data_IF_883700438394
#
_entry.id   IF_883700438394
#
_cell.length_a   1.000
_cell.length_b   1.000
_cell.length_c   1.000
_cell.angle_alpha   90.00
_cell.angle_beta   90.00
_cell.angle_gamma   90.00
#
_symmetry.space_group_name_H-M   'P 1'
#
loop_
_entity.id
_entity.type
_entity.pdbx_description
1 polymer ?
#
# COMPACT_ATOMS: atom_id res chain seq x y z
N UNK A 1 6.42 -26.96 -20.07
CA UNK A 1 5.83 -25.72 -20.24
C UNK A 1 6.09 -25.48 -18.43
N UNK A 2 7.04 -24.01 -17.87
CA UNK A 2 6.48 -23.62 -16.91
C UNK A 2 5.59 -22.03 -16.93
N UNK A 3 4.45 -22.02 -15.44
CA UNK A 3 3.91 -20.96 -15.68
C UNK A 3 3.94 -20.22 -14.24
N UNK A 4 3.98 -18.97 -14.44
CA UNK A 4 3.76 -18.54 -13.10
C UNK A 4 2.66 -17.30 -12.94
N UNK A 5 1.87 -17.81 -11.57
CA UNK A 5 0.86 -16.92 -11.32
C UNK A 5 0.86 -16.40 -10.25
N UNK A 6 0.94 -14.85 -10.40
CA UNK A 6 0.40 -13.56 -9.59
C UNK A 6 -0.82 -12.87 -9.68
N UNK A 7 -1.49 -13.45 -8.62
CA UNK A 7 -2.70 -13.16 -9.03
C UNK A 7 -3.41 -12.07 -8.06
N UNK A 8 -4.05 -10.81 -8.23
CA UNK A 8 -4.22 -9.93 -6.68
C UNK A 8 -5.26 -10.30 -6.14
N UNK A 9 -6.20 -9.81 -5.14
CA UNK A 9 -7.01 -10.00 -4.32
C UNK A 9 -7.99 -10.18 -4.67
N UNK A 10 -9.19 -10.59 -4.92
CA UNK A 10 -10.53 -10.25 -5.49
C UNK A 10 -11.49 -9.98 -4.24
N UNK A 11 -11.26 -8.28 -4.00
CA UNK A 11 -11.74 -7.83 -3.12
C UNK A 11 -12.83 -8.98 -2.41
N UNK A 12 -13.46 -8.67 -0.92
CA UNK A 12 -14.70 -9.13 -0.70
C UNK A 12 -14.64 -10.51 -1.14
N UNK A 13 -14.14 -11.46 -1.81
CA UNK A 13 -14.24 -13.07 -2.39
C UNK A 13 -12.92 -13.70 -2.32
N UNK A 14 -11.62 -13.50 -2.88
CA UNK A 14 -10.39 -14.42 -2.75
C UNK A 14 -9.35 -13.50 -2.30
N UNK A 15 -8.70 -13.77 -1.60
CA UNK A 15 -7.46 -14.33 -1.08
C UNK A 15 -5.95 -14.18 -2.53
N UNK A 16 -5.07 -13.43 -2.72
CA UNK A 16 -4.17 -13.22 -3.46
C UNK A 16 -4.29 -14.76 -3.70
N UNK A 17 -3.57 -15.63 -2.76
CA UNK A 17 -3.28 -17.31 -2.35
C UNK A 17 -4.06 -17.95 -3.10
N UNK A 18 -5.81 -17.97 -2.61
CA UNK A 18 -7.11 -18.75 -3.07
C UNK A 18 -6.97 -18.27 -4.71
N UNK A 19 -6.90 -17.22 -4.93
CA UNK A 19 -7.00 -17.24 -6.53
C UNK A 19 -5.85 -17.91 -6.97
N UNK A 20 -4.86 -17.71 -7.11
CA UNK A 20 -3.65 -17.79 -7.28
C UNK A 20 -3.53 -19.92 -7.55
N UNK A 21 -4.07 -20.07 -6.39
CA UNK A 21 -4.79 -22.07 -6.16
C UNK A 21 -5.21 -22.68 -6.95
N UNK A 22 -6.32 -21.63 -7.25
CA UNK A 22 -7.68 -22.33 -8.23
C UNK A 22 -7.06 -22.00 -9.76
N UNK A 23 -6.27 -20.83 -9.50
CA UNK A 23 -5.83 -20.83 -11.27
C UNK A 23 -5.09 -21.85 -11.59
N UNK A 24 -3.78 -22.57 -10.60
CA UNK A 24 -3.00 -23.38 -10.67
C UNK A 24 -3.75 -25.05 -10.86
N UNK A 25 -4.62 -25.10 -10.19
CA UNK A 25 -5.66 -26.46 -10.40
C UNK A 25 -6.63 -26.41 -11.82
N UNK A 26 -6.31 -25.36 -12.06
CA UNK A 26 -6.99 -24.74 -13.34
C UNK A 26 -5.96 -25.48 -14.80
N UNK A 27 -4.91 -24.59 -14.63
CA UNK A 27 -3.33 -24.78 -15.27
C UNK A 27 -3.43 -26.59 -15.39
N UNK A 28 -3.35 -27.09 -14.27
CA UNK A 28 -3.06 -28.71 -14.04
C UNK A 28 -4.12 -29.74 -14.65
N UNK A 29 -4.89 -29.34 -14.66
CA UNK A 29 -6.68 -29.98 -15.45
C UNK A 29 -6.33 -30.12 -16.88
N UNK A 30 -5.98 -28.95 -17.61
CA UNK A 30 -5.18 -29.36 -18.69
C UNK A 30 -3.99 -29.65 -19.23
N UNK A 31 -2.96 -29.24 -18.27
CA UNK A 31 -1.70 -29.30 -18.85
C UNK A 31 -0.54 -30.36 -17.12
N UNK A 32 -1.23 -31.48 -17.12
CA UNK A 32 -0.63 -32.51 -15.82
C UNK A 32 0.58 -31.89 -15.34
N UNK A 33 1.28 -32.08 -16.45
CA UNK A 33 3.22 -32.12 -16.28
C UNK A 33 3.72 -30.72 -16.30
N UNK A 34 2.83 -29.44 -16.07
CA UNK A 34 3.51 -28.36 -16.11
C UNK A 34 3.79 -27.47 -15.15
N UNK A 35 4.78 -26.90 -14.35
CA UNK A 35 5.76 -26.52 -13.35
C UNK A 35 4.75 -24.63 -13.04
N UNK A 36 4.07 -25.35 -12.18
CA UNK A 36 3.26 -24.06 -11.74
C UNK A 36 3.68 -23.48 -10.71
N UNK A 37 4.58 -22.15 -10.59
CA UNK A 37 4.54 -21.53 -9.27
C UNK A 37 3.66 -20.37 -9.24
N UNK A 38 2.97 -20.35 -8.34
CA UNK A 38 2.40 -19.06 -6.90
C UNK A 38 2.93 -18.36 -6.42
N UNK A 39 2.54 -17.15 -6.36
CA UNK A 39 3.63 -16.02 -5.79
C UNK A 39 2.41 -15.34 -5.15
N UNK A 40 2.22 -14.59 -4.28
CA UNK A 40 1.07 -13.54 -3.37
C UNK A 40 1.17 -12.18 -4.55
N UNK A 41 0.36 -11.55 -4.55
CA UNK A 41 0.17 -10.43 -4.85
C UNK A 41 -0.17 -9.31 -4.22
N UNK A 42 -0.53 -8.14 -4.09
CA UNK A 42 -0.88 -7.18 -3.69
C UNK A 42 -0.59 -5.80 -4.70
N UNK A 43 -1.52 -4.87 -3.90
CA UNK A 43 -1.15 -3.67 -5.16
C UNK A 43 -0.53 -2.68 -4.16
N UNK A 44 -0.10 -3.06 -2.86
CA UNK A 44 0.60 -1.64 -1.57
C UNK A 44 -1.04 -0.93 -1.04
N UNK A 45 -2.18 -1.59 -1.48
CA UNK A 45 -2.72 -1.43 -0.01
C UNK A 45 -3.57 -1.93 0.85
N UNK A 46 -4.45 -1.75 0.62
CA UNK A 46 -5.44 -2.49 2.39
C UNK A 46 -5.64 -4.42 2.06
N UNK A 47 -4.78 -5.02 2.66
CA UNK A 47 -4.40 -6.08 2.84
C UNK A 47 -3.11 -6.69 2.18
N UNK A 48 -2.49 -5.91 2.21
CA UNK A 48 -1.02 -6.61 1.17
C UNK A 48 -0.39 -7.37 2.34
N UNK A 49 -0.41 -7.01 3.63
CA UNK A 49 0.01 -7.55 4.90
C UNK A 49 -0.12 -8.81 5.25
N UNK A 50 -1.35 -9.07 4.91
CA UNK A 50 -2.09 -10.47 5.22
C UNK A 50 -1.80 -11.41 3.62
N UNK A 51 -1.61 -10.67 2.73
CA UNK A 51 -1.67 -11.17 1.73
C UNK A 51 -0.20 -11.86 1.41
N UNK A 52 0.94 -10.82 1.99
CA UNK A 52 2.57 -11.33 1.80
C UNK A 52 2.65 -12.09 2.99
N UNK A 53 2.27 -11.80 4.48
CA UNK A 53 2.68 -13.20 5.34
C UNK A 53 1.92 -14.26 4.90
N UNK A 54 0.88 -14.64 3.89
CA UNK A 54 0.13 -15.87 4.01
C UNK A 54 1.17 -16.69 3.13
N UNK A 55 1.79 -15.68 2.16
CA UNK A 55 2.46 -16.12 0.83
C UNK A 55 3.78 -16.24 0.63
N UNK A 56 4.23 -15.64 1.74
CA UNK A 56 5.94 -15.86 2.27
C UNK A 56 6.39 -16.41 3.13
N UNK A 57 5.62 -17.08 4.37
CA UNK A 57 5.32 -17.78 5.54
C UNK A 57 6.03 -17.11 6.37
N UNK A 58 5.42 -15.63 6.87
CA UNK A 58 5.76 -14.44 7.42
C UNK A 58 4.17 -14.93 9.01
N UNK A 59 5.33 -14.49 9.88
CA UNK A 59 4.46 -14.32 11.14
C UNK A 59 3.41 -12.90 11.15
N UNK A 60 2.62 -12.59 11.93
CA UNK A 60 1.57 -11.98 11.91
C UNK A 60 2.05 -11.15 13.57
N UNK A 61 2.30 -10.30 13.58
CA UNK A 61 2.35 -9.62 15.17
C UNK A 61 1.17 -8.60 15.17
N UNK A 62 0.19 -8.95 16.27
CA UNK A 62 -0.86 -8.00 16.74
C UNK A 62 0.02 -7.12 17.74
N UNK A 63 -0.49 -5.81 18.25
CA UNK A 63 -0.36 -4.71 19.29
C UNK A 63 -1.49 -4.17 19.48
N UNK A 64 -1.58 -3.40 20.66
CA UNK A 64 -2.63 -2.03 20.69
C UNK A 64 -1.78 -0.96 20.63
N UNK A 65 -2.29 -0.13 19.54
CA UNK A 65 -1.64 1.56 19.77
C UNK A 65 -2.26 2.34 19.55
N UNK A 66 -2.14 4.14 19.36
CA UNK A 66 -2.64 4.74 19.32
C UNK A 66 -3.69 5.16 17.99
N UNK A 67 -4.81 4.82 18.04
CA UNK A 67 -5.79 5.38 16.64
C UNK A 67 -5.99 6.23 16.60
N UNK A 68 -6.17 7.24 15.37
CA UNK A 68 -6.22 8.49 14.84
C UNK A 68 -7.40 9.28 15.63
N UNK A 69 -7.83 9.02 16.29
CA UNK A 69 -8.59 9.96 17.28
C UNK A 69 -8.13 9.47 18.43
N UNK A 70 -6.83 9.53 19.06
CA UNK A 70 -5.94 9.34 19.73
C UNK A 70 -6.17 8.15 21.01
N UNK A 71 -7.28 7.72 20.42
CA UNK A 71 -7.80 6.44 21.50
C UNK A 71 -7.55 5.17 20.70
N UNK A 72 -7.03 3.68 21.82
CA UNK A 72 -6.49 2.83 21.43
C UNK A 72 -7.29 1.89 20.60
N UNK A 73 -6.67 1.37 19.09
CA UNK A 73 -6.96 0.76 18.55
C UNK A 73 -5.75 -0.56 18.59
N UNK A 74 -6.84 -1.86 17.93
CA UNK A 74 -5.89 -3.10 17.52
C UNK A 74 -5.12 -2.71 16.02
N UNK A 75 -4.08 -3.13 16.20
CA UNK A 75 -2.98 -3.00 14.82
C UNK A 75 -2.63 -4.29 14.43
N UNK A 76 -1.58 -4.53 13.74
CA UNK A 76 -1.14 -5.47 13.28
C UNK A 76 -0.04 -5.33 12.59
N UNK A 77 1.38 -5.89 12.08
CA UNK A 77 2.33 -5.82 10.81
C UNK A 77 2.62 -7.47 10.69
N UNK A 78 3.10 -7.62 9.72
CA UNK A 78 3.51 -8.90 9.25
C UNK A 78 5.17 -8.55 9.73
N UNK A 79 5.80 -9.81 10.20
CA UNK A 79 7.17 -10.37 9.94
C UNK A 79 8.08 -11.40 9.06
N UNK A 80 8.88 -10.78 8.28
CA UNK A 80 9.31 -12.00 7.30
C UNK A 80 10.84 -12.02 8.28
N UNK A 81 11.15 -13.67 8.91
CA UNK A 81 12.10 -13.45 9.21
C UNK A 81 13.62 -13.74 8.99
N UNK A 82 13.32 -14.33 7.28
CA UNK A 82 14.11 -14.74 6.89
C UNK A 82 14.96 -13.58 5.84
N UNK A 83 13.98 -12.20 5.61
CA UNK A 83 14.37 -11.21 5.09
C UNK A 83 14.81 -10.21 6.32
N UNK A 84 14.73 -10.18 7.36
CA UNK A 84 14.43 -9.36 9.03
C UNK A 84 13.54 -8.11 8.36
N UNK A 85 12.11 -8.49 8.03
CA UNK A 85 11.48 -7.39 7.35
C UNK A 85 10.17 -7.30 8.12
N UNK A 86 9.89 -5.81 8.25
CA UNK A 86 8.35 -6.03 8.84
C UNK A 86 7.44 -4.96 7.68
N UNK A 87 6.50 -5.68 7.26
CA UNK A 87 5.48 -5.04 6.46
C UNK A 87 4.41 -4.75 7.40
N UNK A 88 3.99 -3.41 6.71
CA UNK A 88 3.25 -2.45 7.66
C UNK A 88 2.36 -1.48 6.54
N UNK A 89 0.73 -2.00 6.91
CA UNK A 89 -0.39 -0.91 6.47
C UNK A 89 -0.29 0.73 7.77
N UNK A 90 -0.15 1.92 7.16
CA UNK A 90 -0.62 2.69 8.11
C UNK A 90 -1.88 2.75 8.58
N UNK A 91 -2.98 1.86 7.65
CA UNK A 91 -4.52 2.26 8.10
C UNK A 91 -4.51 1.36 9.01
N UNK A 92 -3.97 0.70 9.49
CA UNK A 92 -3.85 -0.15 10.62
C UNK A 92 -3.83 0.40 12.07
N UNK A 93 -3.20 1.78 11.89
CA UNK A 93 -3.22 2.66 13.00
C UNK A 93 -4.15 3.78 12.74
N UNK A 94 -3.70 4.53 11.96
CA UNK A 94 -4.66 5.59 11.10
C UNK A 94 -5.49 5.58 10.52
N UNK A 95 -5.71 4.95 10.10
CA UNK A 95 -6.71 4.19 8.75
C UNK A 95 -7.96 4.71 8.61
N UNK A 96 -8.63 5.35 7.55
CA UNK A 96 -10.12 6.38 7.24
C UNK A 96 -11.05 5.12 8.07
N UNK A 97 -11.11 4.06 7.98
CA UNK A 97 -12.16 3.07 7.86
C UNK A 97 -11.90 2.78 9.59
N UNK A 98 -11.35 3.56 10.34
CA UNK A 98 -11.31 3.24 11.79
C UNK A 98 -11.79 4.65 12.25
N UNK A 99 -12.66 5.90 11.36
CA UNK A 99 -13.05 6.52 11.86
C UNK A 99 -14.42 6.58 11.51
N UNK A 100 -15.42 6.97 12.11
CA UNK A 100 -16.93 7.03 11.54
C UNK A 100 -16.86 8.53 10.97
N UNK A 101 -17.89 8.97 9.55
CA UNK A 101 -18.09 10.04 9.13
C UNK A 101 -18.09 10.74 10.03
N UNK A 102 -18.72 11.36 11.09
CA UNK A 102 -18.96 12.29 11.77
C UNK A 102 -18.14 12.71 12.83
N UNK A 103 -17.07 11.62 13.28
CA UNK A 103 -16.00 11.57 13.71
C UNK A 103 -14.42 12.32 12.94
N UNK A 104 -14.96 12.57 11.59
CA UNK A 104 -13.26 12.84 11.14
C UNK A 104 -13.45 14.16 11.43
N UNK A 105 -11.84 14.28 11.63
CA UNK A 105 -11.45 15.38 11.87
C UNK A 105 -10.08 16.00 11.47
N UNK A 106 -9.81 16.47 10.25
CA UNK A 106 -8.13 16.77 10.41
C UNK A 106 -7.36 17.45 11.13
N UNK A 107 -8.03 17.86 11.38
CA UNK A 107 -7.61 18.88 13.11
C UNK A 107 -6.36 18.34 14.36
N UNK A 108 -7.50 16.99 14.06
CA UNK A 108 -6.79 16.58 15.79
C UNK A 108 -6.32 15.05 15.30
N UNK A 109 -6.43 14.32 13.71
CA UNK A 109 -6.32 13.15 13.73
C UNK A 109 -4.82 12.81 13.81
N UNK A 110 -4.01 11.95 14.29
CA UNK A 110 -3.01 11.82 14.68
C UNK A 110 -2.41 10.33 13.65
N UNK A 111 -1.09 10.59 13.26
CA UNK A 111 -0.18 9.56 12.86
C UNK A 111 0.66 8.76 14.38
N UNK A 112 0.20 9.12 15.35
CA UNK A 112 0.94 8.60 16.45
C UNK A 112 0.87 6.99 16.57
N UNK A 113 0.14 6.32 16.01
CA UNK A 113 0.26 4.75 16.12
C UNK A 113 0.85 4.12 15.08
N UNK A 114 1.09 5.00 13.84
CA UNK A 114 1.98 4.46 12.95
C UNK A 114 3.63 4.42 13.38
N UNK A 115 3.86 5.48 14.34
CA UNK A 115 4.99 5.05 14.63
C UNK A 115 5.37 4.19 16.06
N UNK A 116 4.09 4.23 16.76
CA UNK A 116 4.41 2.98 17.75
C UNK A 116 4.72 1.79 17.44
N UNK A 117 3.92 1.52 15.98
CA UNK A 117 4.20 0.11 15.07
C UNK A 117 5.66 -0.02 14.60
N UNK A 118 6.25 1.29 13.82
CA UNK A 118 7.75 1.07 13.97
C UNK A 118 8.46 0.98 14.98
N UNK A 119 8.08 1.31 15.64
CA UNK A 119 9.41 1.31 17.19
C UNK A 119 9.02 0.10 17.62
N UNK A 120 7.76 -0.51 18.36
CA UNK A 120 7.30 -1.89 18.37
C UNK A 120 8.33 -3.19 17.32
N UNK A 121 8.54 -2.74 16.44
CA UNK A 121 9.39 -3.67 15.24
C UNK A 121 10.60 -3.38 15.16
N UNK A 122 11.43 -2.32 15.84
CA UNK A 122 12.46 -1.60 15.89
C UNK A 122 13.04 -2.25 17.35
N UNK A 123 12.25 -2.48 18.33
CA UNK A 123 12.42 -3.49 19.36
C UNK A 123 12.88 -4.64 19.23
N UNK A 124 11.88 -5.54 18.51
CA UNK A 124 12.04 -7.13 18.10
C UNK A 124 12.91 -7.20 17.42
N UNK A 125 14.01 -6.08 17.03
CA UNK A 125 15.15 -6.36 15.83
C UNK A 125 14.99 -6.16 14.75
N UNK A 126 14.03 -5.58 14.21
CA UNK A 126 13.31 -5.65 13.03
C UNK A 126 14.25 -4.19 12.09
N UNK A 127 14.77 -4.26 11.63
CA UNK A 127 15.66 -3.27 10.18
C UNK A 127 14.98 -2.79 8.72
N UNK A 128 14.69 -3.25 8.43
CA UNK A 128 14.09 -3.50 6.87
C UNK A 128 12.46 -3.42 6.93
N UNK A 129 11.86 -2.20 6.83
CA UNK A 129 10.10 -1.63 6.35
C UNK A 129 9.85 -1.41 5.06
N UNK A 130 8.87 -2.27 4.55
CA UNK A 130 7.58 -2.32 3.85
C UNK A 130 6.46 -1.76 4.24
N UNK A 131 6.09 -0.28 4.13
CA UNK A 131 4.95 0.72 4.88
C UNK A 131 4.30 0.91 3.10
N UNK A 132 3.26 0.58 3.82
CA UNK A 132 1.69 0.96 2.72
C UNK A 132 1.23 2.59 3.51
N UNK A 133 1.10 3.00 2.50
CA UNK A 133 0.70 4.87 3.27
C UNK A 133 -0.88 5.01 2.57
N UNK A 134 -1.75 4.22 2.02
CA UNK A 134 -2.96 4.61 1.63
C UNK A 134 -4.18 3.94 2.86
N UNK A 135 -5.31 4.65 2.62
CA UNK A 135 -6.21 5.16 3.25
C UNK A 135 -6.03 5.43 4.41
N UNK A 136 -5.30 6.64 4.49
CA UNK A 136 -5.02 7.84 5.69
C UNK A 136 -6.40 8.62 5.99
N UNK A 137 -6.64 8.21 7.67
CA UNK A 137 -7.46 9.53 8.04
C UNK A 137 -6.93 11.00 8.26
N UNK A 138 -5.56 11.38 8.23
CA UNK A 138 -4.75 12.00 8.84
C UNK A 138 -4.48 13.03 7.90
N UNK A 139 -4.17 14.12 8.55
CA UNK A 139 -3.31 15.27 7.76
C UNK A 139 -2.05 16.67 8.42
N UNK A 140 -1.60 15.19 9.31
CA UNK A 140 -0.69 16.14 10.12
C UNK A 140 0.43 16.04 9.88
N UNK A 141 1.08 15.79 8.39
CA UNK A 141 2.37 16.15 7.83
C UNK A 141 3.16 14.71 8.54
N UNK A 142 2.70 13.81 9.38
CA UNK A 142 3.75 12.68 10.10
C UNK A 142 4.24 13.19 11.34
N UNK A 143 3.56 14.28 12.07
CA UNK A 143 4.19 14.55 13.17
C UNK A 143 3.90 13.67 13.91
N UNK A 144 2.68 13.24 14.42
CA UNK A 144 2.23 12.37 15.38
C UNK A 144 3.13 11.24 15.58
N UNK A 145 3.49 10.19 14.03
CA UNK A 145 4.47 9.39 13.65
C UNK A 145 5.81 9.41 14.04
N UNK A 146 6.32 10.77 13.82
CA UNK A 146 7.87 11.67 14.60
C UNK A 146 7.90 11.86 15.89
N UNK A 147 6.92 12.31 16.60
CA UNK A 147 6.85 12.09 17.79
C UNK A 147 6.67 10.70 18.74
N UNK A 148 5.97 9.81 17.84
CA UNK A 148 5.97 8.34 18.77
C UNK A 148 7.34 7.41 18.44
N UNK A 149 8.39 8.22 17.43
CA UNK A 149 10.09 7.47 17.13
C UNK A 149 10.86 8.49 17.71
N UNK A 150 9.95 9.46 19.06
CA UNK A 150 11.36 10.56 20.19
C UNK A 150 11.18 12.01 19.35
N UNK A 151 11.18 12.08 18.03
CA UNK A 151 11.42 13.31 17.75
C UNK A 151 10.43 14.40 18.57
N UNK A 152 10.92 15.37 18.90
CA UNK A 152 9.94 16.57 19.54
C UNK A 152 10.14 17.98 18.66
N UNK A 153 8.73 18.88 18.63
CA UNK A 153 8.35 19.66 17.96
C UNK A 153 7.76 20.44 18.94
N UNK A 154 8.27 21.54 18.83
CA UNK A 154 8.44 22.80 20.01
C UNK A 154 7.35 24.31 19.27
N UNK A 155 6.42 24.82 19.96
CA UNK A 155 6.50 26.20 19.64
C UNK A 155 7.27 27.56 20.11
N UNK A 156 7.46 28.67 19.79
CA UNK A 156 7.63 29.61 20.39
C UNK A 156 8.40 29.81 21.67
N UNK A 157 7.34 29.24 22.41
CA UNK A 157 7.37 29.08 23.97
C UNK A 157 8.34 27.67 24.79
N UNK A 158 8.65 26.97 23.42
CA UNK A 158 9.46 25.31 23.68
C UNK A 158 8.15 24.88 24.22
N UNK A 159 6.92 25.01 24.21
CA UNK A 159 6.37 23.64 24.48
C UNK A 159 5.69 23.03 23.43
N UNK A 160 5.14 22.08 24.16
CA UNK A 160 4.90 21.20 22.67
C UNK A 160 3.69 21.27 21.68
N UNK A 161 4.08 21.28 20.74
CA UNK A 161 2.92 21.73 19.35
C UNK A 161 1.38 20.82 19.76
N UNK A 162 1.36 19.92 20.62
CA UNK A 162 0.32 18.86 20.52
C UNK A 162 -0.21 18.09 19.44
N UNK A 163 -1.15 17.31 18.88
CA UNK A 163 -1.42 16.62 17.87
C UNK A 163 -2.13 17.07 16.61
N UNK A 164 -1.85 16.36 15.25
CA UNK A 164 -3.07 16.33 14.46
C UNK A 164 -2.75 17.38 13.60
N UNK A 165 -3.37 17.82 12.48
CA UNK A 165 -2.75 19.07 11.30
C UNK A 165 -2.57 20.54 11.97
N UNK A 166 -3.96 21.03 13.16
CA UNK A 166 -3.56 22.10 14.02
C UNK A 166 -2.50 22.24 14.98
N UNK A 167 -1.63 21.56 15.09
CA UNK A 167 -0.29 21.32 15.47
C UNK A 167 0.91 21.75 14.69
N UNK A 168 0.44 22.21 13.25
CA UNK A 168 1.59 21.87 12.57
C UNK A 168 1.94 24.05 12.56
N UNK A 169 0.83 24.87 12.34
CA UNK A 169 1.20 25.82 12.11
C UNK A 169 2.03 26.55 13.40
N UNK A 170 2.01 25.86 14.52
CA UNK A 170 2.92 26.36 15.98
C UNK A 170 4.06 26.09 16.01
N UNK A 171 4.59 25.09 14.93
CA UNK A 171 5.89 24.38 15.14
C UNK A 171 6.85 25.40 14.50
N UNK A 172 7.62 25.55 15.99
CA UNK A 172 8.79 26.74 15.76
C UNK A 172 10.49 26.62 15.91
N UNK A 173 10.47 25.04 16.79
CA UNK A 173 11.53 24.04 16.65
C UNK A 173 11.54 22.77 16.56
N UNK A 174 12.30 22.12 16.30
CA UNK A 174 12.59 20.65 15.80
C UNK A 174 13.53 19.86 16.96
N UNK A 175 13.03 18.73 17.34
CA UNK A 175 14.68 18.36 18.11
C UNK A 175 15.06 17.00 17.99
N UNK A 176 15.35 16.47 17.77
CA UNK A 176 16.34 15.35 17.02
C UNK A 176 17.07 14.16 18.29
N UNK A 177 17.43 14.73 19.56
CA UNK A 177 18.61 14.14 20.09
C UNK A 177 17.92 12.98 20.92
N UNK A 178 16.20 12.82 21.20
CA UNK A 178 15.57 11.81 22.21
C UNK A 178 14.81 11.10 20.87
N UNK A 179 15.07 11.17 19.16
CA UNK A 179 14.75 10.48 18.48
C UNK A 179 15.51 9.02 18.68
N UNK A 180 15.20 7.59 18.35
CA UNK A 180 15.03 6.38 18.90
C UNK A 180 16.55 6.32 17.72
N UNK A 181 18.00 6.28 18.55
CA UNK A 181 19.12 5.85 17.44
C UNK A 181 18.80 5.11 16.82
N UNK A 182 18.18 3.66 16.40
CA UNK A 182 18.38 3.00 15.66
C UNK A 182 17.51 3.32 14.40
N UNK A 183 16.88 4.20 14.48
CA UNK A 183 16.25 4.67 13.08
C UNK A 183 17.28 4.75 11.76
N UNK A 184 18.63 5.02 12.65
CA UNK A 184 20.04 4.97 11.43
C UNK A 184 20.33 3.74 11.09
N UNK A 185 19.35 2.59 11.72
CA UNK A 185 19.74 1.61 10.95
C UNK A 185 18.87 0.75 9.77
N UNK A 186 17.93 1.89 9.87
CA UNK A 186 16.59 1.09 9.29
C UNK A 186 16.44 1.64 7.99
N UNK A 187 16.13 0.70 6.93
CA UNK A 187 15.98 0.59 5.96
C UNK A 187 14.44 0.91 5.92
N UNK A 188 13.72 1.91 4.98
CA UNK A 188 12.10 2.79 4.67
C UNK A 188 12.10 2.13 3.46
N UNK A 189 10.97 1.92 2.96
CA UNK A 189 10.66 1.45 1.72
C UNK A 189 8.45 1.74 1.66
N UNK A 190 8.65 2.64 1.27
CA UNK A 190 6.91 3.24 1.41
C UNK A 190 6.50 3.09 -0.01
N UNK A 191 5.55 2.18 -0.25
CA UNK A 191 4.25 2.06 -1.00
C UNK A 191 3.85 3.32 -1.05
N UNK A 192 3.65 3.47 -2.34
CA UNK A 192 3.00 5.18 -2.78
C UNK A 192 2.65 5.39 -4.16
N UNK A 193 1.78 5.57 -4.50
CA UNK A 193 1.05 4.82 -5.91
C UNK A 193 0.39 7.08 -6.46
N UNK A 194 1.19 7.73 -5.30
CA UNK A 194 0.49 8.85 -5.73
C UNK A 194 1.37 10.31 -5.78
N UNK A 195 2.04 11.12 -6.79
CA UNK A 195 2.73 11.86 -7.41
C UNK A 195 2.70 13.36 -6.16
N UNK A 196 1.39 13.25 -5.78
CA UNK A 196 1.30 14.94 -5.37
C UNK A 196 2.01 15.33 -4.37
N UNK A 197 2.48 16.61 -4.41
CA UNK A 197 3.62 17.30 -3.68
C UNK A 197 2.57 17.54 -2.08
N UNK A 198 3.33 18.28 -1.18
CA UNK A 198 2.89 18.40 0.18
C UNK A 198 1.94 18.97 0.14
N UNK A 199 2.08 20.84 -0.32
CA UNK A 199 1.23 21.74 -0.48
C UNK A 199 0.72 22.41 -1.73
N UNK A 200 0.29 23.25 -1.66
CA UNK A 200 -1.02 23.81 -2.21
C UNK A 200 -1.88 23.09 -3.19
N UNK A 201 -2.75 23.74 -4.10
CA UNK A 201 -3.68 23.36 -5.36
C UNK A 201 -3.83 21.76 -5.02
N UNK A 202 -2.55 21.24 -5.72
CA UNK A 202 -2.72 19.69 -6.00
C UNK A 202 -1.91 18.93 -4.58
N UNK A 203 -1.68 19.58 -3.11
CA UNK A 203 -1.16 18.97 -2.18
C UNK A 203 -1.73 18.10 -1.72
N UNK A 204 -2.03 17.58 -0.36
CA UNK A 204 -1.85 16.68 0.32
C UNK A 204 -3.34 17.26 0.94
N UNK A 205 -3.63 18.89 1.69
CA UNK A 205 -4.80 19.35 2.43
C UNK A 205 -6.47 19.93 1.21
N UNK A 206 -5.71 20.15 -0.38
CA UNK A 206 -6.82 20.03 -1.22
C UNK A 206 -7.11 19.01 -1.85
N UNK A 207 -6.24 17.81 -1.94
CA UNK A 207 -6.32 16.78 -3.12
C UNK A 207 -7.08 15.35 -1.70
N UNK A 208 -6.55 15.65 -1.24
CA UNK A 208 -6.90 14.23 -0.24
C UNK A 208 -7.69 14.49 1.15
N UNK A 209 -7.91 16.21 1.63
CA UNK A 209 -8.20 16.96 2.93
C UNK A 209 -9.87 16.40 3.06
N UNK A 210 -10.91 16.45 1.59
CA UNK A 210 -12.10 16.10 1.60
C UNK A 210 -12.90 15.17 2.24
N UNK A 211 -12.26 14.15 1.97
CA UNK A 211 -12.83 12.72 2.13
C UNK A 211 -12.02 12.36 3.78
N UNK A 212 -11.57 13.04 3.84
CA UNK A 212 -10.99 13.28 5.91
C UNK A 212 -11.88 14.19 6.57
N UNK A 213 -12.63 14.99 6.17
CA UNK A 213 -13.47 15.82 6.85
C UNK A 213 -12.68 17.50 6.65
N UNK A 214 -11.76 17.71 5.84
CA UNK A 214 -11.42 19.33 5.36
C UNK A 214 -12.74 19.57 4.81
N UNK A 215 -12.80 20.81 5.76
CA UNK A 215 -13.83 21.84 4.83
C UNK A 215 -13.38 22.85 3.53
N UNK A 216 -14.11 23.48 2.88
CA UNK A 216 -13.25 24.48 2.37
C UNK A 216 -12.85 25.81 2.92
N UNK A 217 -13.43 25.86 4.43
CA UNK A 217 -13.37 26.56 5.17
C UNK A 217 -11.80 26.68 5.88
N UNK A 218 -11.49 25.53 6.44
CA UNK A 218 -10.39 25.25 6.53
C UNK A 218 -9.15 24.91 6.01
N UNK A 219 -9.52 24.61 4.79
CA UNK A 219 -8.33 24.06 3.90
C UNK A 219 -7.12 24.85 3.45
N UNK A 220 -7.75 26.48 3.12
CA UNK A 220 -6.11 27.13 3.36
C UNK A 220 -5.82 27.11 4.51
N UNK A 221 -5.75 27.21 5.64
CA UNK A 221 -5.31 27.71 6.76
C UNK A 221 -4.74 26.50 7.32
N UNK A 222 -4.50 24.95 6.97
CA UNK A 222 -4.29 23.72 7.11
C UNK A 222 -3.44 23.38 5.94
N UNK A 223 -3.11 23.91 5.00
CA UNK A 223 -2.56 24.22 3.79
C UNK A 223 -1.07 25.18 3.76
N UNK A 224 -1.75 26.47 4.50
CA UNK A 224 -1.09 27.19 5.26
C UNK A 224 0.28 26.51 6.17
N UNK A 225 -0.42 25.74 7.11
CA UNK A 225 -0.23 24.85 8.58
C UNK A 225 1.18 24.30 7.89
N UNK A 226 0.59 23.33 7.33
CA UNK A 226 1.92 22.38 6.30
C UNK A 226 2.81 23.08 5.31
N UNK A 227 2.71 23.53 4.59
CA UNK A 227 3.89 24.63 4.22
C UNK A 227 4.71 25.43 5.29
N UNK A 228 4.30 26.03 6.56
CA UNK A 228 4.61 26.70 7.63
C UNK A 228 5.65 25.59 8.19
N UNK A 229 5.44 23.69 8.19
CA UNK A 229 5.74 23.05 9.15
C UNK A 229 6.91 22.56 8.05
N UNK A 230 7.05 22.48 6.67
CA UNK A 230 7.42 22.04 5.62
C UNK A 230 8.76 22.91 5.40
N UNK A 231 8.87 24.71 5.91
CA UNK A 231 9.70 25.44 6.12
C UNK A 231 10.80 25.42 6.72
N UNK A 232 9.94 25.11 8.33
CA UNK A 232 10.86 24.63 9.12
C UNK A 232 11.63 23.80 9.43
N UNK A 233 10.71 22.59 8.78
CA UNK A 233 11.12 21.26 8.74
C UNK A 233 12.65 21.19 7.79
N UNK A 234 12.60 21.72 6.62
CA UNK A 234 13.52 22.51 5.28
C UNK A 234 14.90 22.89 5.98
N UNK A 235 14.76 24.08 6.56
CA UNK A 235 15.84 24.59 8.05
C UNK A 235 16.32 23.89 8.25
N UNK A 236 15.79 22.80 9.05
CA UNK A 236 16.37 22.35 9.74
C UNK A 236 17.13 21.20 9.54
N UNK A 237 16.79 20.40 8.53
CA UNK A 237 17.24 19.38 7.89
C UNK A 237 18.62 19.59 6.99
N UNK A 238 18.66 21.19 6.53
CA UNK A 238 18.89 21.81 5.18
C UNK A 238 18.70 21.24 4.17
N UNK A 239 17.59 20.31 3.88
CA UNK A 239 16.73 19.71 2.98
C UNK A 239 15.49 20.08 2.51
N UNK A 240 14.78 20.24 1.72
CA UNK A 240 13.61 20.35 1.18
C UNK A 240 12.86 19.18 0.32
N UNK A 241 12.03 18.63 0.84
CA UNK A 241 11.21 17.29 -0.04
C UNK A 241 9.87 17.77 0.40
N UNK A 242 9.23 18.93 0.51
CA UNK A 242 7.43 19.54 0.22
C UNK A 242 7.51 19.21 -1.14
N UNK A 243 8.48 19.18 -2.67
CA UNK A 243 7.69 19.11 -3.83
C UNK A 243 8.05 18.39 -4.49
N UNK A 244 8.73 17.10 -3.56
CA UNK A 244 9.07 15.79 -4.30
C UNK A 244 7.55 15.05 -4.34
N UNK A 245 7.46 14.40 -5.38
CA UNK A 245 6.68 13.27 -5.43
C UNK A 245 5.99 12.52 -4.55
N UNK A 246 5.08 12.24 -4.42
CA UNK A 246 4.56 11.61 -3.00
C UNK A 246 4.58 12.41 -1.61
N UNK A 247 5.09 13.13 -1.48
CA UNK A 247 5.21 13.98 -0.51
C UNK A 247 4.07 14.19 -0.09
N UNK A 248 2.71 14.66 -0.89
CA UNK A 248 1.53 15.17 0.03
C UNK A 248 0.79 13.56 0.23
N UNK A 249 1.18 12.48 0.00
CA UNK A 249 0.84 11.20 -0.15
C UNK A 249 0.20 10.90 1.85
N UNK A 250 -1.31 10.47 1.99
CA UNK A 250 -1.18 10.18 3.47
C UNK A 250 -1.13 11.81 4.37
N UNK A 251 -1.40 12.99 3.70
CA UNK A 251 -2.07 13.67 4.43
C UNK A 251 -0.47 14.43 5.12
N UNK A 252 0.59 14.08 4.60
CA UNK A 252 2.27 14.77 4.56
C UNK A 252 3.03 12.88 4.89
N UNK A 253 2.45 12.31 5.49
CA UNK A 253 3.00 11.35 5.84
C UNK A 253 4.35 10.99 4.85
N UNK A 254 4.01 11.02 3.69
CA UNK A 254 4.84 10.65 2.55
C UNK A 254 6.28 11.73 2.75
N UNK A 255 6.16 12.74 3.22
CA UNK A 255 6.90 14.14 3.04
C UNK A 255 8.00 14.00 4.51
N UNK A 256 7.13 13.23 5.52
CA UNK A 256 8.14 12.70 6.61
C UNK A 256 9.17 12.10 6.40
N UNK A 257 8.56 11.00 5.82
CA UNK A 257 9.34 9.39 5.63
C UNK A 257 10.53 10.45 5.16
N UNK A 258 10.28 10.85 3.86
CA UNK A 258 11.33 11.26 3.10
C UNK A 258 11.98 12.40 3.58
N UNK A 259 11.85 13.21 4.42
CA UNK A 259 12.86 14.24 5.20
C UNK A 259 13.11 13.39 6.44
N UNK A 260 12.39 13.07 7.32
CA UNK A 260 12.90 12.34 8.56
C UNK A 260 13.91 10.73 8.64
N UNK A 261 13.38 10.12 7.74
CA UNK A 261 13.70 8.46 7.54
C UNK A 261 14.34 8.12 6.40
N UNK A 262 14.83 8.93 5.40
CA UNK A 262 15.75 8.76 3.93
C UNK A 262 14.87 7.72 3.84
N UNK A 263 13.73 7.74 3.41
CA UNK A 263 12.98 6.68 2.90
C UNK A 263 13.05 6.98 1.75
N UNK A 264 12.63 5.37 0.69
CA UNK A 264 12.28 5.55 -0.36
C UNK A 264 10.56 5.12 -0.98
N UNK A 265 10.58 6.82 -1.41
CA UNK A 265 8.94 6.38 -2.07
C UNK A 265 8.96 5.58 -3.64
N UNK A 266 8.16 4.36 -3.40
CA UNK A 266 8.58 3.44 -4.78
C UNK A 266 6.53 2.92 -5.05
N UNK A 267 6.11 3.07 -6.01
CA UNK A 267 4.78 2.03 -6.70
C UNK A 267 4.71 0.90 -5.97
N UNK A 268 3.48 0.76 -5.31
CA UNK A 268 3.43 -0.48 -4.50
C UNK A 268 3.62 -1.40 -4.97
N UNK A 269 3.41 -1.91 -5.84
CA UNK A 269 3.46 -2.75 -6.99
C UNK A 269 4.81 -3.06 -7.38
N UNK A 270 5.69 -2.24 -7.50
CA UNK A 270 7.09 -2.53 -7.57
C UNK A 270 7.54 -3.30 -6.21
N UNK A 271 7.41 -2.16 -5.07
CA UNK A 271 7.73 -3.07 -4.02
C UNK A 271 7.41 -4.65 -3.59
N UNK A 272 6.24 -5.13 -3.88
CA UNK A 272 5.47 -6.20 -3.93
C UNK A 272 6.29 -7.14 -4.59
N UNK A 273 6.58 -6.62 -6.15
CA UNK A 273 6.82 -7.75 -7.19
C UNK A 273 8.09 -8.06 -6.37
N UNK A 274 9.33 -6.85 -5.79
CA UNK A 274 10.50 -7.16 -5.21
C UNK A 274 10.49 -8.42 -4.23
N UNK A 275 9.78 -7.68 -3.15
CA UNK A 275 9.36 -8.51 -2.12
C UNK A 275 9.18 -10.11 -2.16
N UNK A 276 8.50 -10.30 -3.12
CA UNK A 276 8.27 -12.04 -3.59
C UNK A 276 9.15 -12.41 -4.23
N UNK A 277 9.97 -11.69 -4.79
CA UNK A 277 10.46 -12.08 -5.57
C UNK A 277 10.12 -12.70 -7.32
N UNK A 278 9.46 -11.83 -7.64
CA UNK A 278 8.61 -12.60 -8.63
C UNK A 278 9.45 -12.47 -10.27
N UNK A 279 10.86 -11.44 -9.94
CA UNK A 279 11.52 -11.23 -11.28
C UNK A 279 12.07 -13.31 -11.71
N UNK A 280 12.77 -13.45 -10.04
CA UNK A 280 13.44 -14.50 -10.38
C UNK A 280 12.78 -15.60 -10.97
N UNK A 281 11.18 -15.65 -10.87
CA UNK A 281 10.56 -16.98 -11.00
C UNK A 281 10.59 -16.70 -12.20
N UNK A 282 9.99 -15.34 -12.93
CA UNK A 282 10.00 -14.91 -14.28
C UNK A 282 10.75 -15.74 -15.84
N UNK A 283 12.16 -15.93 -15.26
CA UNK A 283 13.60 -16.53 -16.12
C UNK A 283 12.87 -17.72 -16.56
N UNK A 284 13.20 -18.08 -17.37
CA UNK A 284 12.80 -19.40 -18.18
C UNK A 284 10.79 -19.64 -18.42
N UNK A 285 9.95 -18.30 -18.10
CA UNK A 285 8.74 -18.83 -17.85
C UNK A 285 7.96 -18.69 -19.37
N UNK A 286 7.42 -20.03 -19.18
CA UNK A 286 6.56 -19.16 -20.63
C UNK A 286 5.20 -18.35 -20.69
N UNK A 287 4.52 -18.85 -19.72
CA UNK A 287 2.93 -18.32 -19.38
C UNK A 287 2.93 -18.01 -17.78
N UNK A 288 2.59 -16.46 -18.16
CA UNK A 288 2.47 -15.47 -17.02
C UNK A 288 0.98 -15.48 -16.70
N UNK A 289 0.69 -15.74 -15.59
CA UNK A 289 -1.16 -15.86 -15.33
C UNK A 289 -1.00 -14.75 -14.07
N UNK A 290 -1.77 -13.67 -14.52
CA UNK A 290 -2.42 -12.27 -13.50
C UNK A 290 -3.65 -12.23 -13.48
N UNK A 291 -4.12 -11.83 -12.44
CA UNK A 291 -5.58 -10.99 -12.31
C UNK A 291 -6.03 -9.85 -10.94
N UNK A 292 -7.15 -9.79 -11.03
CA UNK A 292 -7.79 -9.15 -9.90
C UNK A 292 -9.39 -9.25 -10.41
N UNK A 293 -9.87 -8.39 -8.83
CA UNK A 293 -11.23 -8.43 -8.81
C UNK A 293 -12.47 -7.80 -10.08
N UNK A 294 -11.48 -6.72 -10.72
CA UNK A 294 -12.07 -6.08 -11.69
C UNK A 294 -10.97 -5.24 -12.75
N UNK A 295 -11.14 -6.19 -13.39
CA UNK A 295 -10.12 -5.18 -14.84
C UNK A 295 -11.24 -4.22 -15.35
N UNK A 296 -10.12 -2.93 -15.69
CA UNK A 296 -11.11 -1.24 -15.63
C UNK A 296 -9.81 -0.21 -16.34
N UNK A 297 -10.21 0.83 -16.59
CA UNK A 297 -9.43 1.99 -16.66
C UNK A 297 -8.42 2.29 -15.97
N UNK A 298 -8.35 1.89 -14.76
CA UNK A 298 -7.45 1.87 -13.82
C UNK A 298 -6.27 0.70 -13.71
N UNK A 299 -6.57 -0.15 -14.19
CA UNK A 299 -5.43 -1.58 -13.92
C UNK A 299 -4.49 -0.99 -14.96
N UNK A 300 -5.02 -0.28 -16.28
CA UNK A 300 -3.80 -0.11 -17.09
C UNK A 300 -3.37 0.90 -16.69
N UNK A 301 -3.67 1.97 -15.90
CA UNK A 301 -2.31 3.15 -15.18
C UNK A 301 -1.49 2.35 -14.33
N UNK A 302 -1.37 1.34 -14.06
CA UNK A 302 -0.22 0.52 -13.68
C UNK A 302 -0.42 -0.28 -12.62
N UNK A 303 -1.61 -0.91 -11.99
CA UNK A 303 -2.36 -1.25 -10.93
C UNK A 303 -1.25 -2.80 -10.99
N UNK A 304 -1.88 -3.59 -10.11
CA UNK A 304 -0.98 -5.09 -10.05
C UNK A 304 -0.60 -5.94 -11.53
N UNK A 305 -1.83 -6.24 -11.72
CA UNK A 305 -1.97 -7.15 -13.34
C UNK A 305 -0.92 -6.61 -14.40
N UNK A 306 -1.37 -4.98 -14.33
CA UNK A 306 -0.13 -4.23 -15.59
C UNK A 306 1.43 -4.25 -15.06
N UNK A 307 1.80 -4.08 -13.97
CA UNK A 307 2.38 -4.19 -13.20
C UNK A 307 3.61 -5.63 -13.40
N UNK A 308 2.71 -6.83 -13.08
CA UNK A 308 3.34 -8.09 -13.62
C UNK A 308 3.29 -8.13 -14.63
N UNK A 309 2.75 -7.48 -15.49
CA UNK A 309 3.02 -7.88 -17.19
C UNK A 309 4.05 -7.00 -17.51
N UNK A 310 4.26 -6.37 -17.41
CA UNK A 310 5.42 -5.11 -17.67
C UNK A 310 6.49 -5.89 -17.20
N UNK A 311 6.72 -6.39 -15.86
CA UNK A 311 8.15 -7.52 -15.21
C UNK A 311 8.22 -8.52 -16.44
N UNK A 312 6.89 -9.10 -16.70
CA UNK A 312 6.97 -10.65 -17.52
C UNK A 312 7.44 -10.85 -18.82
N UNK A 313 7.21 -9.23 -19.40
CA UNK A 313 7.58 -9.20 -20.93
C UNK A 313 8.85 -8.43 -21.14
N UNK A 314 9.41 -8.31 -20.16
CA UNK A 314 10.96 -8.17 -20.13
C UNK A 314 11.93 -9.85 -20.14
N UNK A 315 11.35 -10.66 -20.09
CA UNK A 315 11.31 -12.54 -20.22
C UNK A 315 11.01 -12.79 -20.70
N UNK A 316 10.14 -12.42 -21.89
CA UNK A 316 9.27 -12.48 -23.16
C UNK A 316 7.75 -13.49 -22.70
N UNK A 317 8.21 -13.99 -21.81
CA UNK A 317 6.74 -14.02 -21.55
C UNK A 317 5.47 -13.79 -22.04
N UNK A 318 4.26 -15.01 -22.00
CA UNK A 318 2.84 -14.81 -22.49
C UNK A 318 1.83 -14.47 -21.06
N UNK A 319 1.48 -13.34 -21.41
CA UNK A 319 1.10 -12.66 -20.29
C UNK A 319 -0.71 -12.89 -20.23
N UNK A 320 -1.74 -13.38 -19.60
CA UNK A 320 -2.96 -13.63 -19.13
C UNK A 320 -3.30 -13.18 -18.04
N UNK A 321 -4.21 -12.37 -18.20
CA UNK A 321 -4.98 -12.28 -17.24
C UNK A 321 -6.61 -12.65 -16.90
N UNK A 322 -6.71 -12.93 -15.46
CA UNK A 322 -8.38 -13.28 -15.03
C UNK A 322 -8.68 -12.49 -14.54
N UNK A 323 -10.35 -11.81 -14.35
CA UNK A 323 -10.67 -10.89 -13.42
C UNK A 323 -12.10 -11.36 -13.00
N UNK A 324 -12.84 -10.93 -11.75
CA UNK A 324 -14.07 -11.32 -11.88
C UNK A 324 -14.92 -10.05 -12.86
N UNK A 325 -14.77 -9.38 -13.21
CA UNK A 325 -15.42 -8.50 -13.81
C UNK A 325 -14.39 -7.35 -14.84
N UNK A 326 -15.12 -7.44 -16.19
CA UNK A 326 -14.32 -6.94 -16.91
C UNK A 326 -15.11 -5.68 -17.58
N UNK A 327 -14.07 -3.99 -17.60
CA UNK A 327 -14.98 -3.27 -17.97
C UNK A 327 -14.52 -3.05 -19.78
N UNK A 328 -15.56 -2.47 -20.55
CA UNK A 328 -14.85 -2.11 -21.94
C UNK A 328 -13.42 -1.26 -22.38
N UNK A 329 -13.53 -0.18 -21.06
CA UNK A 329 -12.26 0.14 -20.95
C UNK A 329 -10.81 -0.74 -20.43
N UNK A 330 -11.05 -2.03 -20.37
CA UNK A 330 -9.97 -2.90 -19.78
C UNK A 330 -9.10 -3.38 -20.95
N UNK A 331 -9.46 -3.18 -22.64
CA UNK A 331 -8.80 -3.08 -23.68
C UNK A 331 -7.23 -1.78 -23.68
N UNK A 332 -7.52 -1.49 -23.02
CA UNK A 332 -6.00 -0.37 -22.31
C UNK A 332 -5.41 -1.27 -22.39
N UNK A 333 -4.98 -2.45 -21.06
CA UNK A 333 -4.44 -3.30 -20.54
C UNK A 333 -3.82 -4.22 -21.77
N UNK A 334 -4.09 -4.26 -23.04
CA UNK A 334 -3.28 -5.05 -24.03
C UNK A 334 -2.42 -4.21 -24.54
N UNK A 335 -2.45 -2.93 -24.28
CA UNK A 335 -1.06 -1.62 -24.73
C UNK A 335 -0.30 -2.10 -23.85
N UNK A 336 -0.68 -2.03 -22.40
CA UNK A 336 -0.25 -2.49 -21.08
C UNK A 336 0.45 -3.94 -21.04
N UNK A 337 0.94 -4.51 -21.94
CA UNK A 337 1.42 -5.89 -21.74
C UNK A 337 0.96 -6.83 -21.59
N UNK A 338 -0.50 -6.76 -21.20
CA UNK A 338 -1.21 -8.35 -21.04
C UNK A 338 -1.94 -8.50 -22.31
N UNK A 339 -1.25 -9.86 -22.65
CA UNK A 339 -1.88 -10.39 -24.01
C UNK A 339 -3.05 -10.51 -24.59
N UNK A 340 -3.97 -11.35 -23.25
CA UNK A 340 -5.30 -11.86 -23.43
C UNK A 340 -6.34 -11.60 -21.82
N UNK A 341 -6.84 -11.53 -21.82
CA UNK A 341 -7.93 -10.83 -20.56
C UNK A 341 -9.17 -11.68 -20.23
N UNK A 342 -9.31 -12.07 -19.34
CA UNK A 342 -10.75 -13.40 -19.42
C UNK A 342 -11.81 -12.87 -17.93
N UNK A 343 -12.91 -12.53 -18.09
CA UNK A 343 -13.60 -12.64 -16.76
C UNK A 343 -13.64 -14.18 -16.55
N UNK A 344 -13.85 -14.46 -15.07
CA UNK A 344 -13.85 -15.86 -14.31
C UNK A 344 -15.39 -16.13 -14.18
N UNK A 345 -16.34 -15.05 -14.23
CA UNK A 345 -18.08 -14.86 -13.87
C UNK A 345 -18.38 -16.08 -16.07
N UNK A 346 -18.86 -16.80 -15.78
CA UNK A 346 -19.25 -18.07 -16.52
C UNK A 346 -20.89 -17.68 -17.49
N UNK A 347 -21.86 -17.58 -16.57
CA UNK A 347 -22.94 -17.46 -16.75
C UNK A 347 -23.50 -16.20 -16.27
N UNK A 348 -24.62 -15.26 -16.35
CA UNK A 348 -25.59 -14.81 -15.82
C UNK A 348 -25.83 -15.35 -14.56
N UNK A 349 -25.41 -14.19 -13.37
CA UNK A 349 -25.64 -14.91 -11.96
C UNK A 349 -25.44 -13.26 -11.25
N UNK A 350 -26.24 -13.32 -9.95
CA UNK A 350 -26.16 -12.41 -8.80
C UNK A 350 -24.54 -11.92 -8.61
N UNK A 351 -24.25 -10.53 -8.11
CA UNK A 351 -22.80 -9.90 -7.18
C UNK A 351 -22.85 -11.27 -6.22
N UNK A 352 -23.36 -11.48 -5.45
CA UNK A 352 -23.45 -12.04 -3.94
C UNK A 352 -23.08 -13.50 -4.25
N UNK A 353 -23.69 -14.08 -5.59
CA UNK A 353 -23.28 -15.22 -6.12
C UNK A 353 -22.08 -15.37 -6.38
N UNK A 354 -21.56 -14.65 -7.16
CA UNK A 354 -20.46 -14.35 -8.19
C UNK A 354 -19.33 -14.27 -7.29
N UNK A 355 -19.54 -13.07 -5.87
CA UNK A 355 -18.11 -13.12 -5.06
C UNK A 355 -18.26 -14.04 -3.77
N UNK A 356 -19.19 -15.01 -3.88
CA UNK A 356 -19.13 -16.52 -2.89
C UNK A 356 -17.84 -16.81 -3.15
N UNK A 357 -17.13 -16.74 -2.37
CA UNK A 357 -15.70 -17.94 -2.30
C UNK A 357 -15.57 -19.04 -3.11
N UNK A 358 -16.31 -20.25 -2.72
CA UNK A 358 -16.79 -21.46 -3.57
C UNK A 358 -16.95 -21.54 -4.85
N UNK A 359 -18.11 -20.46 -5.11
CA UNK A 359 -18.27 -20.09 -6.95
C UNK A 359 -17.22 -19.67 -7.29
N UNK A 360 -16.20 -18.48 -7.06
CA UNK A 360 -15.07 -17.54 -7.46
C UNK A 360 -13.96 -18.39 -7.60
N UNK A 361 -13.71 -19.33 -6.44
CA UNK A 361 -12.89 -20.21 -7.03
C UNK A 361 -12.98 -21.77 -7.75
N UNK A 362 -14.15 -21.94 -7.98
CA UNK A 362 -14.92 -23.01 -9.05
C UNK A 362 -14.91 -22.07 -10.37
N UNK A 363 -15.31 -21.39 -10.55
CA UNK A 363 -15.37 -20.71 -11.92
C UNK A 363 -13.96 -19.82 -12.25
N UNK A 364 -12.67 -19.19 -11.33
CA UNK A 364 -11.16 -19.51 -11.84
C UNK A 364 -10.71 -20.99 -12.48
N UNK A 365 -11.35 -21.48 -11.50
CA UNK A 365 -10.12 -22.89 -12.07
C UNK A 365 -10.85 -23.49 -13.29
N UNK A 366 -12.10 -23.01 -13.42
CA UNK A 366 -12.59 -23.75 -14.96
C UNK A 366 -12.52 -23.23 -16.15
N UNK A 367 -12.23 -21.91 -15.75
CA UNK A 367 -12.19 -20.54 -17.05
C UNK A 367 -10.61 -20.41 -16.95
N UNK A 368 -9.66 -20.73 -16.37
CA UNK A 368 -8.71 -20.98 -16.27
C UNK A 368 -8.16 -22.51 -17.85
N UNK A 369 -8.80 -23.22 -16.94
CA UNK A 369 -8.96 -24.78 -17.28
C UNK A 369 -9.05 -24.57 -19.09
N UNK A 370 -9.95 -23.91 -19.55
CA UNK A 370 -10.46 -23.68 -20.69
C UNK A 370 -9.55 -23.07 -21.72
N UNK A 371 -8.68 -21.92 -21.08
CA UNK A 371 -8.11 -20.73 -21.77
C UNK A 371 -6.93 -21.42 -21.96
N UNK A 372 -6.01 -22.68 -20.78
CA UNK A 372 -4.67 -23.27 -20.90
C UNK A 372 -4.91 -24.49 -21.94
N UNK A 373 -6.59 -24.98 -21.95
CA UNK A 373 -6.77 -26.08 -23.59
C UNK A 373 -6.20 -25.64 -24.91
N UNK A 374 -5.99 -24.43 -25.37
CA UNK A 374 -5.72 -23.58 -26.18
C UNK A 374 -4.05 -23.38 -26.30
N UNK A 375 -3.61 -23.18 -25.38
CA UNK A 375 -2.32 -23.07 -25.45
C UNK A 375 -1.25 -24.24 -25.18
#
# INVERSE_FOLDING_TARGET
>A
MKVVVAIDSFKGSLTSIEAGMAAKEGILKAHPDANVVVKPLADGGEGTTDALIAGLGGERIDLTVTGPLGTPVNAHYGYLAEKNTAILEMAAAAGIILVRESEKNPLTATTYGVGEMIADAMERGIRNFIIGIGGSATNDGGIGMLKALGYQFSDENGQDVGEGGQALERVSSIIKEKANPILKECNFHIACDVTNPLCGKNGATYIYGPQKGVTPEIAEELDQAMNHYASVTSKFLHNDYASAEGAGAAGGLGFAFLSYLNATLTPGIDLILNAVELEKELEDTDITVTGEGRLDHQTAMGKAPVGVARLAKKYGSKVVAFAGSVTPEATACNAAGIDAFFPIVRWITTLAEAMDPKNAKSNMAAAVEQVFRLL
#
